data_IF_621974457741
#
_entry.id   IF_621974457741
#
_cell.length_a   1.000
_cell.length_b   1.000
_cell.length_c   1.000
_cell.angle_alpha   90.00
_cell.angle_beta   90.00
_cell.angle_gamma   90.00
#
_symmetry.space_group_name_H-M   'P 1'
#
loop_
_entity.id
_entity.type
_entity.pdbx_description
1 polymer ?
#
# COMPACT_ATOMS: atom_id res chain seq x y z
N UNK A 1 -7.08 -5.04 20.84
CA UNK A 1 -7.04 -6.54 20.21
C UNK A 1 -5.77 -6.64 20.75
N UNK A 2 -4.63 -6.67 19.89
CA UNK A 2 -3.54 -7.26 20.78
C UNK A 2 -2.74 -7.15 21.77
N UNK A 3 -1.88 -8.02 22.49
CA UNK A 3 -1.46 -9.05 21.98
C UNK A 3 -2.63 -10.62 22.12
N UNK A 4 -3.55 -9.97 23.20
CA UNK A 4 -4.64 -11.13 23.01
C UNK A 4 -5.06 -11.79 22.10
N UNK A 5 -5.50 -10.90 20.79
CA UNK A 5 -6.20 -11.23 19.89
C UNK A 5 -5.95 -10.91 18.44
N UNK A 6 -5.28 -11.65 17.59
CA UNK A 6 -4.29 -11.31 16.32
C UNK A 6 -5.24 -11.74 15.30
N UNK A 7 -5.02 -10.82 14.18
CA UNK A 7 -5.66 -10.81 12.73
C UNK A 7 -4.46 -11.93 11.86
N UNK A 8 -4.96 -12.70 11.08
CA UNK A 8 -4.49 -13.67 9.99
C UNK A 8 -2.80 -12.92 9.62
N UNK A 9 -2.94 -11.40 9.44
CA UNK A 9 -1.51 -11.08 8.68
C UNK A 9 -0.87 -10.03 10.12
N UNK A 10 -1.08 -9.63 10.69
CA UNK A 10 -0.53 -9.14 11.70
C UNK A 10 0.69 -10.04 12.65
N UNK A 11 1.52 -9.91 13.12
CA UNK A 11 3.19 -11.13 13.66
C UNK A 11 3.17 -9.79 14.92
N UNK A 12 3.07 -8.58 15.10
CA UNK A 12 3.71 -8.39 16.36
C UNK A 12 2.67 -7.59 17.11
N UNK A 13 2.92 -6.78 18.43
CA UNK A 13 1.63 -6.04 19.40
C UNK A 13 2.52 -4.47 18.90
N UNK A 14 3.37 -4.12 17.68
CA UNK A 14 3.75 -3.07 17.70
C UNK A 14 2.59 -2.24 16.75
N UNK A 15 2.54 -0.55 17.15
CA UNK A 15 1.52 0.02 16.45
C UNK A 15 1.94 0.16 15.02
N UNK A 16 1.51 0.79 14.04
CA UNK A 16 1.36 0.64 12.42
C UNK A 16 2.39 -0.17 11.71
N UNK A 17 2.26 -1.68 12.15
CA UNK A 17 2.34 -2.53 11.33
C UNK A 17 1.76 -2.65 10.08
N UNK A 18 3.36 -2.69 8.89
CA UNK A 18 2.77 -3.23 7.69
C UNK A 18 2.80 -4.37 7.40
N UNK A 19 1.25 -4.62 6.94
CA UNK A 19 0.71 -6.05 6.79
C UNK A 19 1.13 -6.77 5.43
N UNK A 20 1.07 -5.98 4.60
CA UNK A 20 0.87 -6.50 3.14
C UNK A 20 2.71 -5.83 2.28
N UNK A 21 3.14 -5.49 2.41
CA UNK A 21 4.30 -5.04 1.78
C UNK A 21 5.25 -3.86 2.07
N UNK A 22 6.58 -4.07 2.87
CA UNK A 22 7.75 -2.67 3.38
C UNK A 22 7.30 -1.26 2.23
N UNK A 23 6.53 -1.11 1.40
CA UNK A 23 6.94 0.11 0.53
C UNK A 23 6.06 0.97 0.51
N UNK A 24 6.32 2.26 0.70
CA UNK A 24 5.35 3.37 0.54
C UNK A 24 5.40 3.88 -0.79
N UNK A 25 5.33 2.96 -1.52
CA UNK A 25 5.79 3.58 -3.31
C UNK A 25 7.04 4.92 -3.23
N UNK A 26 6.59 5.11 -4.74
CA UNK A 26 7.69 6.29 -5.13
C UNK A 26 7.71 7.42 -4.60
N UNK A 27 9.22 8.05 -4.56
CA UNK A 27 9.77 9.19 -3.98
C UNK A 27 8.94 10.45 -4.58
N UNK A 28 9.72 10.13 -6.12
CA UNK A 28 9.42 11.34 -7.03
C UNK A 28 7.88 12.41 -7.24
N UNK A 29 8.19 13.41 -7.21
CA UNK A 29 7.17 14.43 -7.38
C UNK A 29 5.97 13.77 -9.03
N UNK A 30 7.06 13.32 -9.62
CA UNK A 30 6.11 12.94 -11.51
C UNK A 30 5.65 11.80 -11.38
N UNK A 31 5.50 11.06 -9.82
CA UNK A 31 4.52 9.78 -9.33
C UNK A 31 3.42 10.32 -8.25
N UNK A 32 2.59 10.18 -8.73
CA UNK A 32 1.23 10.53 -8.14
C UNK A 32 1.69 10.10 -6.32
N UNK A 33 2.18 8.99 -6.15
CA UNK A 33 2.42 8.44 -4.29
C UNK A 33 3.49 9.45 -4.23
N UNK A 34 4.71 9.85 -5.04
CA UNK A 34 5.69 10.65 -4.54
C UNK A 34 5.11 12.05 -4.42
N UNK A 35 4.32 12.87 -4.90
CA UNK A 35 3.71 13.87 -5.08
C UNK A 35 2.64 14.16 -3.29
N UNK A 36 2.12 12.86 -3.13
CA UNK A 36 1.33 12.80 -1.81
C UNK A 36 2.01 12.55 -1.08
N UNK A 37 3.24 12.31 -1.15
CA UNK A 37 4.40 12.17 0.44
C UNK A 37 4.81 13.38 0.44
N UNK A 38 4.93 14.61 -0.64
CA UNK A 38 5.83 15.54 -0.56
C UNK A 38 4.37 16.49 -0.17
N UNK A 39 3.19 16.20 -0.32
CA UNK A 39 2.16 16.62 0.77
C UNK A 39 2.17 16.48 1.77
N UNK A 40 2.55 15.42 2.61
CA UNK A 40 2.32 15.04 4.03
C UNK A 40 3.24 15.35 4.40
N UNK A 41 4.72 15.72 3.75
CA UNK A 41 5.61 16.50 5.03
C UNK A 41 5.03 18.08 4.67
N UNK A 42 4.73 18.68 3.71
CA UNK A 42 3.98 20.03 3.75
C UNK A 42 3.31 19.97 5.27
N UNK A 43 2.16 19.16 6.01
CA UNK A 43 1.58 19.29 6.64
C UNK A 43 2.15 18.39 8.07
N UNK A 44 3.70 18.19 8.07
CA UNK A 44 4.41 17.99 9.25
C UNK A 44 3.96 15.74 9.49
N UNK A 45 3.66 15.35 8.57
CA UNK A 45 3.07 14.07 8.93
C UNK A 45 4.28 12.94 9.75
N UNK A 46 4.15 13.10 10.86
CA UNK A 46 5.11 12.26 12.17
C UNK A 46 4.68 10.90 11.10
N UNK A 47 4.28 9.77 11.32
CA UNK A 47 4.42 8.47 10.58
C UNK A 47 5.12 8.76 9.18
N UNK A 48 5.04 9.30 8.27
CA UNK A 48 6.35 9.72 7.15
C UNK A 48 7.53 10.08 7.36
N UNK A 49 7.64 10.69 8.59
CA UNK A 49 9.01 10.92 9.36
C UNK A 49 9.26 9.53 9.79
N UNK A 50 8.70 8.97 10.58
CA UNK A 50 9.07 7.22 11.07
C UNK A 50 9.60 6.54 9.66
N UNK A 51 8.79 6.56 9.07
CA UNK A 51 9.23 5.96 7.50
C UNK A 51 10.64 6.27 6.89
N UNK A 52 10.40 7.31 6.44
CA UNK A 52 12.29 7.92 6.35
C UNK A 52 13.16 7.51 7.42
N UNK A 53 12.70 7.83 8.55
CA UNK A 53 14.03 6.90 9.50
C UNK A 53 14.41 5.95 9.56
N UNK A 54 13.44 5.01 8.89
CA UNK A 54 13.30 3.77 8.86
C UNK A 54 13.42 2.68 7.51
N UNK A 55 13.71 4.14 6.79
CA UNK A 55 14.25 3.98 5.07
C UNK A 55 15.61 2.55 5.08
N UNK A 56 14.99 1.66 4.08
CA UNK A 56 16.44 0.67 3.32
C UNK A 56 16.32 0.95 1.98
N UNK A 57 16.88 0.85 1.30
CA UNK A 57 17.64 0.63 -0.53
C UNK A 57 16.11 -0.01 -1.05
N UNK A 58 15.79 1.25 -1.76
CA UNK A 58 14.47 0.39 -2.56
C UNK A 58 14.23 0.92 -3.72
N UNK A 59 15.32 1.62 -4.61
CA UNK A 59 15.06 2.40 -6.07
C UNK A 59 14.45 3.29 -5.92
N UNK A 60 13.30 4.02 -6.88
CA UNK A 60 12.79 4.94 -6.75
C UNK A 60 11.27 4.74 -5.76
N UNK A 61 11.40 4.10 -4.95
CA UNK A 61 10.61 3.42 -3.70
C UNK A 61 11.26 4.01 -2.07
N UNK A 62 10.28 4.23 -1.37
CA UNK A 62 10.44 4.59 0.07
C UNK A 62 9.74 2.83 0.40
N UNK A 63 11.37 2.40 0.78
CA UNK A 63 10.89 1.09 1.28
C UNK A 63 11.58 1.22 3.40
N UNK A 64 11.07 0.51 4.05
CA UNK A 64 11.40 0.71 5.02
C UNK A 64 11.68 -1.00 6.01
N UNK A 65 12.53 -0.70 6.66
CA UNK A 65 12.38 -1.35 7.85
C UNK A 65 11.00 -1.90 8.55
N UNK A 66 10.27 -2.92 8.26
CA UNK A 66 8.77 -2.94 9.07
C UNK A 66 9.02 -2.61 10.61
N UNK A 67 9.85 -3.58 11.47
CA UNK A 67 10.18 -3.62 12.73
C UNK A 67 10.75 -2.83 13.33
N UNK A 68 11.50 -1.57 12.51
CA UNK A 68 12.07 -0.26 12.74
C UNK A 68 10.79 1.09 12.34
N UNK A 69 10.29 1.04 11.48
CA UNK A 69 9.12 1.70 11.18
C UNK A 69 7.89 1.83 12.67
N UNK A 70 7.81 0.18 12.88
CA UNK A 70 6.43 -0.29 13.59
C UNK A 70 6.94 0.16 15.12
N UNK A 71 8.12 0.07 15.63
CA UNK A 71 8.85 0.56 16.69
C UNK A 71 8.88 1.95 17.03
N UNK A 72 9.50 2.62 15.80
CA UNK A 72 9.32 4.43 16.55
C UNK A 72 7.93 4.64 16.12
N UNK A 73 6.98 4.54 15.69
CA UNK A 73 5.56 4.90 15.33
C UNK A 73 4.60 4.26 16.92
N UNK A 74 4.79 3.02 17.68
CA UNK A 74 4.69 2.90 18.85
C UNK A 74 4.81 3.60 19.34
N UNK A 75 6.89 3.99 19.72
CA UNK A 75 7.48 5.31 20.41
C UNK A 75 6.89 6.36 21.05
N UNK A 76 6.72 7.19 19.68
CA UNK A 76 6.03 8.31 19.30
C UNK A 76 4.47 8.49 19.91
N UNK A 77 3.72 7.79 19.28
CA UNK A 77 2.39 7.30 19.89
C UNK A 77 2.15 7.41 21.63
N UNK A 78 2.60 6.09 21.91
CA UNK A 78 3.07 5.70 23.60
C UNK A 78 3.49 6.07 24.35
N UNK A 79 4.01 7.23 23.89
CA UNK A 79 5.33 8.36 24.35
C UNK A 79 4.53 9.79 24.67
N UNK A 80 3.88 9.80 24.15
CA UNK A 80 2.92 10.97 24.04
C UNK A 80 2.67 11.27 25.78
N UNK A 81 1.97 12.40 25.92
CA UNK A 81 1.32 12.53 27.97
C UNK A 81 0.02 12.22 27.67
N UNK A 82 -0.31 12.77 26.73
CA UNK A 82 -1.95 12.94 26.54
C UNK A 82 -2.08 11.81 25.56
N UNK A 83 -1.59 10.80 25.51
CA UNK A 83 -2.11 9.32 24.69
C UNK A 83 -1.89 7.99 25.47
N UNK A 84 -3.39 7.46 25.99
CA UNK A 84 -3.81 6.59 26.69
C UNK A 84 -3.60 5.04 25.70
N UNK A 85 -2.96 4.25 25.22
CA UNK A 85 -3.13 2.89 24.57
C UNK A 85 -3.88 2.37 25.24
N UNK A 86 -4.81 1.78 24.99
CA UNK A 86 -5.98 0.56 25.15
C UNK A 86 -6.23 -0.41 24.64
N UNK A 87 -6.00 -1.79 25.21
CA UNK A 87 -5.19 -2.83 24.82
C UNK A 87 -6.27 -3.59 24.38
N UNK A 88 -7.56 -3.45 23.90
CA UNK A 88 -8.95 -4.35 24.06
C UNK A 88 -9.51 -4.37 22.58
N UNK A 89 -10.44 -4.99 22.08
CA UNK A 89 -11.32 -4.94 20.75
C UNK A 89 -12.73 -3.65 20.83
N UNK A 90 -12.20 -2.72 20.36
CA UNK A 90 -12.96 -1.45 20.02
C UNK A 90 -14.64 -2.40 19.42
N UNK A 91 -15.69 -2.64 19.94
CA UNK A 91 -17.34 -3.41 19.62
C UNK A 91 -18.23 -1.91 18.77
N UNK A 92 -17.38 -1.20 19.29
CA UNK A 92 -18.50 0.25 19.16
C UNK A 92 -17.96 1.47 18.18
N UNK A 93 -18.80 2.45 17.60
CA UNK A 93 -18.16 3.55 17.17
C UNK A 93 -17.99 4.68 18.47
N UNK A 94 -16.56 5.42 18.18
CA UNK A 94 -16.48 6.23 18.94
C UNK A 94 -17.30 7.57 18.92
N UNK A 95 -17.92 8.35 19.62
CA UNK A 95 -18.45 9.64 19.15
C UNK A 95 -17.78 10.34 20.81
N UNK A 96 -17.26 11.54 20.83
CA UNK A 96 -16.16 11.54 19.36
C UNK A 96 -15.08 11.02 19.22
N UNK A 97 -14.73 10.94 17.56
CA UNK A 97 -13.57 9.75 17.41
C UNK A 97 -13.34 9.33 16.11
N UNK A 98 -12.39 8.89 15.87
CA UNK A 98 -11.84 8.77 14.34
C UNK A 98 -11.85 7.08 14.59
N UNK A 99 -12.49 6.39 13.82
CA UNK A 99 -12.62 4.71 13.00
C UNK A 99 -11.11 4.43 12.00
N UNK A 100 -10.41 4.26 12.23
CA UNK A 100 -8.99 3.76 11.12
C UNK A 100 -8.61 2.27 11.59
N UNK A 101 -9.41 1.50 12.03
CA UNK A 101 -9.08 0.27 12.39
C UNK A 101 -8.57 -0.45 11.17
N UNK A 102 -8.31 -0.06 9.38
CA UNK A 102 -7.30 -0.38 8.05
C UNK A 102 -8.53 -1.55 7.82
N UNK A 103 -8.00 -2.53 6.88
CA UNK A 103 -9.19 -3.72 6.27
C UNK A 103 -9.35 -4.82 6.96
N UNK A 104 -8.61 -4.91 8.13
CA UNK A 104 -9.05 -6.14 9.11
C UNK A 104 -9.61 -5.64 10.08
N UNK A 105 -10.60 -4.92 10.16
CA UNK A 105 -11.16 -4.58 11.16
C UNK A 105 -12.03 -6.00 11.80
N UNK A 106 -12.56 -5.95 12.62
CA UNK A 106 -12.44 -7.52 14.07
C UNK A 106 -14.15 -6.97 13.43
N UNK A 107 -14.67 -8.38 13.10
CA UNK A 107 -16.25 -8.64 13.04
C UNK A 107 -17.24 -8.26 14.18
N UNK A 108 -16.96 -8.07 15.13
CA UNK A 108 -17.86 -7.33 15.37
C UNK A 108 -17.74 -5.78 15.69
N UNK A 109 -17.03 -4.99 15.25
CA UNK A 109 -16.86 -3.16 14.62
C UNK A 109 -17.07 -3.64 13.37
N UNK A 110 -17.02 -4.17 12.23
CA UNK A 110 -17.26 -4.33 11.20
C UNK A 110 -19.38 -4.44 11.03
N UNK A 111 -19.38 -4.90 11.79
CA UNK A 111 -21.04 -5.09 12.38
C UNK A 111 -21.61 -3.79 12.72
N UNK A 112 -21.17 -3.16 14.03
CA UNK A 112 -21.59 -2.14 14.54
C UNK A 112 -21.08 -1.37 13.35
N UNK A 113 -20.07 -1.25 12.74
CA UNK A 113 -20.15 -0.28 11.19
C UNK A 113 -21.80 -0.01 10.21
N UNK A 114 -21.51 -1.79 10.15
CA UNK A 114 -22.84 -2.01 9.36
C UNK A 114 -24.06 -1.63 9.60
N UNK A 115 -24.60 -1.92 10.86
CA UNK A 115 -25.84 -1.70 11.71
C UNK A 115 -25.85 -0.23 11.78
N UNK A 116 -24.91 0.99 12.28
CA UNK A 116 -24.74 2.23 12.28
C UNK A 116 -24.79 2.79 10.52
N UNK A 117 -24.35 2.08 9.85
CA UNK A 117 -24.42 3.28 8.39
C UNK A 117 -25.35 2.88 7.65
N UNK A 118 -26.17 1.86 7.94
CA UNK A 118 -26.94 1.36 7.27
C UNK A 118 -26.85 0.33 5.61
N UNK A 119 -25.20 0.30 5.85
CA UNK A 119 -25.06 0.11 4.10
C UNK A 119 -24.31 -1.12 4.47
N UNK A 120 -24.30 -2.07 3.13
CA UNK A 120 -23.43 -2.87 2.93
C UNK A 120 -21.86 -3.00 2.82
N UNK A 121 -21.04 -3.44 4.27
CA UNK A 121 -19.89 -3.25 3.81
C UNK A 121 -19.04 -4.13 2.19
N UNK A 122 -18.81 -3.22 1.64
CA UNK A 122 -18.03 -3.90 0.28
C UNK A 122 -16.62 -4.50 1.00
N UNK A 123 -16.30 -5.43 0.32
CA UNK A 123 -14.75 -6.43 0.53
C UNK A 123 -14.40 -6.38 -1.38
N UNK A 124 -12.95 -6.62 -1.00
CA UNK A 124 -12.10 -6.81 -2.25
C UNK A 124 -11.09 -7.80 -1.51
N UNK A 125 -10.27 -8.54 -2.08
CA UNK A 125 -9.11 -9.35 -1.71
C UNK A 125 -8.13 -8.79 -2.30
N UNK A 126 -7.19 -8.84 -1.17
CA UNK A 126 -5.74 -8.44 -0.98
C UNK A 126 -4.79 -9.39 -1.31
N UNK A 127 -4.09 -9.69 -1.36
CA UNK A 127 -2.80 -10.48 -1.67
C UNK A 127 -1.22 -10.48 -1.14
N UNK A 128 -0.50 -11.09 -0.48
CA UNK A 128 0.81 -11.04 0.46
C UNK A 128 1.86 -11.37 -0.05
N UNK A 129 3.08 -10.98 -1.05
CA UNK A 129 4.06 -11.97 -0.87
C UNK A 129 4.92 -12.25 -0.53
N UNK A 130 5.45 -13.32 -0.56
CA UNK A 130 6.59 -14.11 -0.02
C UNK A 130 7.87 -13.50 0.51
N UNK A 131 8.51 -13.73 1.49
CA UNK A 131 9.68 -13.46 2.07
C UNK A 131 10.51 -14.25 2.05
N UNK A 132 11.83 -14.27 1.78
CA UNK A 132 12.97 -15.42 1.53
C UNK A 132 14.13 -14.61 2.61
N UNK A 133 14.74 -15.56 3.34
CA UNK A 133 16.16 -15.41 3.79
C UNK A 133 17.13 -15.46 2.48
N UNK A 134 17.85 -14.29 3.11
CA UNK A 134 19.22 -14.01 2.41
C UNK A 134 20.23 -15.21 1.89
N UNK A 135 20.72 -15.63 3.12
CA UNK A 135 21.41 -17.22 3.34
C UNK A 135 20.90 -18.33 2.33
N UNK A 136 19.79 -18.53 2.21
CA UNK A 136 19.31 -19.37 1.06
C UNK A 136 19.26 -19.12 -0.15
N UNK A 137 19.75 -17.79 -0.59
CA UNK A 137 20.02 -17.46 -1.95
C UNK A 137 21.36 -18.24 -2.82
N UNK A 138 21.19 -18.16 -3.92
CA UNK A 138 22.92 -18.63 -4.57
C UNK A 138 22.78 -17.55 -5.04
N UNK A 139 23.31 -16.38 -4.85
CA UNK A 139 24.10 -15.12 -4.95
C UNK A 139 25.10 -14.92 -6.26
N UNK A 140 25.32 -16.21 -6.76
CA UNK A 140 26.14 -16.33 -7.97
C UNK A 140 24.86 -16.83 -9.53
N UNK A 141 23.72 -16.79 -8.93
CA UNK A 141 22.71 -16.63 -10.09
C UNK A 141 22.07 -15.30 -10.06
N UNK A 142 22.28 -14.30 -9.16
CA UNK A 142 21.38 -13.47 -8.92
C UNK A 142 22.72 -12.22 -9.07
N UNK A 143 21.64 -10.52 -9.95
CA UNK A 143 22.40 -9.72 -9.89
C UNK A 143 21.75 -8.81 -9.02
N UNK A 144 22.87 -8.08 -8.74
CA UNK A 144 22.66 -6.41 -7.70
C UNK A 144 22.27 -5.18 -8.94
N UNK A 145 20.80 -4.84 -9.13
CA UNK A 145 20.78 -3.51 -9.59
C UNK A 145 19.30 -2.87 -9.46
N UNK A 146 19.52 -1.86 -10.08
CA UNK A 146 18.00 -1.04 -9.80
C UNK A 146 17.37 -0.39 -11.36
N UNK A 147 16.00 -0.55 -11.67
CA UNK A 147 15.87 -0.46 -12.97
C UNK A 147 16.21 1.36 -13.61
N UNK A 148 16.98 1.45 -14.63
CA UNK A 148 17.18 3.04 -14.75
C UNK A 148 18.49 3.35 -13.96
N UNK A 149 19.14 2.52 -12.97
CA UNK A 149 20.32 3.23 -12.62
C UNK A 149 19.47 3.58 -11.22
N UNK A 150 17.93 3.70 -10.38
CA UNK A 150 17.57 4.68 -9.66
C UNK A 150 17.82 4.25 -8.37
N UNK A 151 17.83 5.34 -7.60
CA UNK A 151 18.42 4.97 -5.83
C UNK A 151 19.77 4.48 -6.22
N UNK A 152 20.49 3.88 -5.28
CA UNK A 152 21.80 3.74 -5.15
C UNK A 152 22.54 2.89 -6.38
N UNK A 153 21.28 2.58 -7.32
CA UNK A 153 21.71 1.75 -8.36
C UNK A 153 21.88 0.05 -8.54
N UNK A 154 21.86 -0.02 -7.54
CA UNK A 154 21.93 -1.68 -6.69
C UNK A 154 21.11 -2.36 -5.60
N UNK A 155 19.95 -1.09 -5.60
CA UNK A 155 18.92 -1.64 -4.02
C UNK A 155 18.00 -2.90 -4.69
N UNK A 156 17.96 -3.57 -5.93
CA UNK A 156 17.53 -4.78 -5.51
C UNK A 156 18.74 -5.89 -5.95
N UNK A 157 18.13 -6.74 -5.86
CA UNK A 157 18.70 -8.35 -6.15
C UNK A 157 17.31 -8.84 -7.99
N UNK A 158 18.20 -9.36 -8.90
CA UNK A 158 17.56 -9.49 -9.85
C UNK A 158 17.98 -11.28 -10.51
N UNK A 159 16.96 -11.89 -10.26
CA UNK A 159 16.97 -13.24 -10.93
C UNK A 159 16.51 -13.29 -12.46
N UNK A 160 17.63 -13.52 -13.02
CA UNK A 160 17.62 -13.21 -14.39
C UNK A 160 17.05 -14.86 -15.10
N UNK A 161 16.07 -14.95 -16.13
CA UNK A 161 14.79 -15.92 -16.74
C UNK A 161 15.37 -15.90 -18.17
N UNK A 162 15.77 -17.31 -18.76
CA UNK A 162 15.76 -17.57 -19.98
C UNK A 162 14.61 -17.48 -20.31
N UNK A 163 13.74 -17.53 -22.22
CA UNK A 163 12.77 -17.90 -22.07
C UNK A 163 12.31 -19.83 -21.67
N UNK A 164 13.23 -20.54 -21.69
CA UNK A 164 12.68 -21.99 -20.95
C UNK A 164 12.48 -21.86 -20.00
N UNK A 165 12.87 -21.02 -18.91
CA UNK A 165 12.96 -21.32 -17.76
C UNK A 165 11.83 -20.42 -16.93
N UNK A 166 11.40 -19.31 -17.70
CA UNK A 166 9.95 -18.58 -17.85
C UNK A 166 8.86 -19.67 -18.36
N UNK A 167 9.07 -20.39 -19.37
CA UNK A 167 7.87 -21.10 -19.78
C UNK A 167 7.61 -22.10 -18.84
N UNK A 168 8.28 -23.06 -18.52
CA UNK A 168 8.20 -24.02 -17.38
C UNK A 168 7.31 -23.17 -16.02
N UNK A 169 8.01 -22.28 -15.41
CA UNK A 169 7.12 -21.33 -14.36
C UNK A 169 6.13 -21.17 -15.01
N UNK A 170 5.99 -20.54 -16.10
CA UNK A 170 4.30 -19.89 -16.14
C UNK A 170 3.25 -21.32 -16.09
N UNK A 171 3.80 -22.56 -17.15
CA UNK A 171 3.05 -23.89 -16.54
C UNK A 171 2.99 -24.25 -15.46
N UNK A 172 3.92 -24.29 -14.66
CA UNK A 172 3.75 -24.27 -13.56
C UNK A 172 2.93 -23.67 -12.70
N UNK A 173 2.92 -22.52 -12.56
CA UNK A 173 2.37 -21.31 -12.08
C UNK A 173 0.96 -21.18 -12.02
N UNK A 174 0.48 -21.60 -13.17
CA UNK A 174 -1.06 -21.71 -13.68
C UNK A 174 -1.37 -23.39 -13.21
N UNK A 175 -1.13 -24.07 -13.11
CA UNK A 175 -1.06 -25.36 -12.81
C UNK A 175 -1.40 -25.50 -11.28
N UNK A 176 -0.80 -25.08 -10.65
CA UNK A 176 -0.37 -25.10 -9.06
C UNK A 176 -1.99 -25.32 -8.71
N UNK A 177 -2.29 -26.06 -7.41
CA UNK A 177 -2.92 -25.69 -6.25
C UNK A 177 -3.26 -24.07 -5.34
N UNK A 178 -4.13 -23.81 -5.49
CA UNK A 178 -4.52 -22.76 -4.78
C UNK A 178 -5.79 -22.84 -3.70
N UNK A 179 -5.71 -21.82 -2.50
CA UNK A 179 -6.81 -21.57 -2.01
C UNK A 179 -8.24 -21.44 -2.36
N UNK A 180 -8.92 -22.41 -2.17
CA UNK A 180 -10.02 -22.06 -2.86
C UNK A 180 -11.04 -21.86 -1.22
N UNK A 181 -11.51 -20.51 -1.15
CA UNK A 181 -12.05 -20.17 -0.24
C UNK A 181 -13.52 -19.87 -0.54
N UNK A 182 -14.84 -20.82 -0.08
CA UNK A 182 -15.99 -20.76 -0.36
C UNK A 182 -16.81 -20.03 0.24
N UNK A 183 -15.70 -18.72 0.43
CA UNK A 183 -16.60 -17.72 0.47
C UNK A 183 -16.15 -16.48 -0.29
N UNK A 184 -15.67 -16.55 -1.21
CA UNK A 184 -14.32 -15.80 -2.10
C UNK A 184 -15.30 -15.74 -3.40
N UNK A 185 -16.22 -15.97 -3.72
CA UNK A 185 -16.92 -16.40 -4.69
C UNK A 185 -17.97 -15.00 -5.37
N UNK A 186 -17.70 -14.26 -6.18
CA UNK A 186 -17.73 -12.84 -6.85
C UNK A 186 -17.31 -11.55 -5.74
N UNK A 187 -16.18 -11.91 -5.61
CA UNK A 187 -15.63 -11.04 -4.77
C UNK A 187 -14.34 -10.44 -5.39
N UNK A 188 -14.33 -9.11 -6.06
CA UNK A 188 -13.06 -8.60 -6.82
C UNK A 188 -11.98 -8.51 -6.19
N UNK A 189 -10.54 -8.79 -6.71
CA UNK A 189 -9.55 -8.27 -6.42
C UNK A 189 -9.19 -6.87 -7.25
N UNK A 190 -8.35 -6.46 -5.94
CA UNK A 190 -7.93 -4.64 -6.11
C UNK A 190 -7.06 -5.16 -7.48
N UNK A 191 -6.86 -4.65 -8.52
CA UNK A 191 -5.53 -4.80 -9.58
C UNK A 191 -4.35 -4.51 -8.82
N UNK A 192 -4.25 -3.48 -8.35
CA UNK A 192 -3.04 -3.13 -7.67
C UNK A 192 -2.33 -4.43 -6.54
N UNK A 193 -2.85 -5.44 -6.59
CA UNK A 193 -2.50 -6.59 -5.64
C UNK A 193 -3.38 -7.85 -6.22
N UNK A 194 -3.28 -7.90 -7.45
CA UNK A 194 -3.90 -8.67 -8.07
C UNK A 194 -3.00 -9.98 -7.89
N UNK A 195 -2.94 -11.71 -7.88
CA UNK A 195 -2.24 -12.42 -7.64
C UNK A 195 -1.37 -12.91 -8.44
N UNK A 196 -0.28 -13.26 -8.21
CA UNK A 196 0.57 -13.62 -9.50
C UNK A 196 0.02 -15.09 -10.67
N UNK A 197 -0.82 -15.84 -10.27
CA UNK A 197 -1.09 -16.82 -10.58
C UNK A 197 -2.09 -16.13 -11.57
N UNK A 198 -2.95 -15.16 -10.78
CA UNK A 198 -3.90 -14.63 -11.82
C UNK A 198 -3.34 -13.79 -12.99
N UNK A 199 -2.79 -13.41 -12.60
CA UNK A 199 -1.85 -12.31 -13.83
C UNK A 199 -1.64 -13.54 -15.02
N UNK A 200 -0.63 -14.57 -14.85
CA UNK A 200 -0.73 -15.42 -15.26
C UNK A 200 -1.55 -15.92 -16.12
N UNK A 201 -2.79 -16.32 -15.54
CA UNK A 201 -4.09 -16.81 -16.22
C UNK A 201 -4.47 -15.87 -17.51
N UNK A 202 -4.23 -14.38 -17.19
CA UNK A 202 -4.61 -13.52 -18.59
C UNK A 202 -3.69 -14.19 -19.68
N UNK A 203 -2.62 -14.68 -19.91
CA UNK A 203 -1.51 -14.49 -20.81
C UNK A 203 -0.18 -15.10 -20.58
N UNK A 204 0.43 -15.82 -21.51
CA UNK A 204 1.28 -16.64 -21.16
C UNK A 204 2.84 -15.12 -20.89
N UNK A 205 2.49 -13.98 -21.46
CA UNK A 205 3.52 -12.81 -21.41
C UNK A 205 3.13 -11.70 -20.29
N UNK A 206 1.88 -11.97 -19.72
CA UNK A 206 1.16 -11.21 -18.61
C UNK A 206 2.41 -10.81 -17.89
N UNK A 207 3.10 -11.48 -17.10
CA UNK A 207 3.95 -11.21 -16.21
C UNK A 207 5.21 -10.63 -16.97
N UNK A 208 5.62 -10.58 -18.07
CA UNK A 208 6.52 -10.04 -18.51
C UNK A 208 6.49 -8.52 -19.16
N UNK A 209 5.41 -8.26 -19.30
CA UNK A 209 5.01 -6.50 -18.91
C UNK A 209 4.53 -6.40 -17.71
N UNK A 210 4.18 -7.34 -16.17
CA UNK A 210 4.01 -6.78 -15.29
C UNK A 210 5.11 -6.99 -14.36
N UNK A 211 5.08 -7.83 -13.46
CA UNK A 211 5.82 -8.28 -12.34
C UNK A 211 7.48 -8.56 -12.64
N UNK A 212 7.56 -9.23 -13.21
CA UNK A 212 8.55 -10.01 -14.36
C UNK A 212 9.46 -9.27 -15.58
N UNK A 213 8.59 -7.60 -15.52
CA UNK A 213 9.64 -7.08 -16.58
C UNK A 213 11.45 -7.08 -16.86
N UNK A 214 11.39 -7.01 -17.67
CA UNK A 214 12.66 -7.30 -17.59
C UNK A 214 14.06 -5.87 -18.13
N UNK A 215 12.60 -4.86 -18.99
CA UNK A 215 13.12 -3.81 -19.53
C UNK A 215 14.18 -2.91 -18.40
N UNK A 216 15.11 -1.77 -18.50
CA UNK A 216 16.05 -1.46 -17.75
C UNK A 216 17.20 -2.18 -16.67
N UNK A 217 17.40 -3.29 -16.84
CA UNK A 217 17.95 -4.30 -16.40
C UNK A 217 18.75 -4.59 -17.61
N UNK A 218 19.88 -4.81 -17.14
CA UNK A 218 21.10 -5.84 -18.11
C UNK A 218 21.96 -6.90 -16.98
N UNK A 219 22.06 -7.84 -17.54
CA UNK A 219 22.55 -8.64 -16.95
C UNK A 219 24.15 -8.65 -16.84
N UNK A 220 25.08 -8.42 -15.96
CA UNK A 220 25.85 -8.17 -16.06
C UNK A 220 26.84 -9.31 -16.73
N UNK A 221 26.36 -10.92 -16.51
CA UNK A 221 26.55 -12.06 -16.99
C UNK A 221 26.82 -11.64 -17.93
N UNK A 222 26.09 -11.93 -18.79
CA UNK A 222 25.50 -11.78 -20.26
C UNK A 222 25.82 -10.67 -21.01
N UNK A 223 25.53 -9.55 -20.47
CA UNK A 223 26.10 -7.94 -21.47
C UNK A 223 24.62 -8.07 -21.90
N UNK A 224 23.53 -8.24 -21.41
CA UNK A 224 22.17 -8.55 -22.54
C UNK A 224 21.30 -8.71 -21.36
N UNK A 225 20.13 -8.10 -22.12
CA UNK A 225 18.86 -7.56 -20.73
C UNK A 225 17.95 -9.15 -21.29
N UNK A 226 17.55 -9.75 -19.62
CA UNK A 226 17.06 -10.70 -19.82
C UNK A 226 15.90 -11.26 -20.14
N UNK A 227 15.42 -12.29 -20.99
CA UNK A 227 13.80 -12.57 -20.97
C UNK A 227 12.65 -12.44 -20.10
N UNK A 228 13.12 -12.60 -18.97
CA UNK A 228 12.22 -12.39 -17.61
C UNK A 228 13.05 -11.96 -16.51
N UNK A 229 12.37 -11.36 -15.52
CA UNK A 229 13.31 -10.99 -14.28
C UNK A 229 12.28 -11.00 -13.05
N UNK A 230 12.93 -11.65 -12.05
CA UNK A 230 12.12 -11.73 -10.82
C UNK A 230 13.26 -11.06 -9.98
N UNK A 231 12.25 -9.53 -9.53
CA UNK A 231 12.90 -8.78 -8.37
C UNK A 231 12.96 -8.88 -6.92
N UNK A 232 13.81 -9.27 -6.01
CA UNK A 232 13.56 -9.22 -4.90
C UNK A 232 13.90 -7.63 -4.35
N UNK A 233 13.31 -7.45 -3.40
CA UNK A 233 13.77 -6.28 -2.32
C UNK A 233 14.12 -6.36 -0.97
N UNK A 234 14.81 -5.56 -0.47
CA UNK A 234 14.99 -5.55 0.79
C UNK A 234 14.02 -5.45 1.62
N UNK A 235 13.84 -6.19 2.62
CA UNK A 235 12.55 -6.17 3.64
C UNK A 235 13.18 -5.48 4.96
N UNK A 236 14.47 -5.41 5.33
CA UNK A 236 15.10 -5.14 7.06
C UNK A 236 16.71 -3.96 6.53
N UNK A 237 17.08 -3.45 7.24
CA UNK A 237 18.68 -2.92 7.21
C UNK A 237 19.77 -4.03 7.09
N UNK A 238 19.64 -4.77 8.11
CA UNK A 238 20.68 -5.96 7.83
C UNK A 238 21.31 -6.39 6.23
N UNK A 239 19.94 -6.37 5.29
CA UNK A 239 19.26 -6.96 4.02
C UNK A 239 19.54 -8.76 4.33
N UNK A 240 18.81 -8.82 5.49
CA UNK A 240 18.70 -10.64 5.63
C UNK A 240 17.48 -11.19 5.28
N UNK A 241 16.44 -10.31 4.33
CA UNK A 241 15.50 -10.73 4.01
C UNK A 241 14.43 -9.85 3.00
N UNK A 242 14.56 -10.76 2.03
CA UNK A 242 13.95 -10.46 0.48
C UNK A 242 12.68 -10.50 0.13
N UNK A 243 11.95 -9.61 0.18
CA UNK A 243 10.34 -9.57 -0.89
C UNK A 243 10.43 -9.97 -2.09
N UNK A 244 9.95 -11.04 -2.47
CA UNK A 244 9.40 -11.08 -4.45
C UNK A 244 8.92 -9.90 -4.46
N UNK A 245 9.15 -9.32 -5.58
CA UNK A 245 8.02 -8.05 -5.55
C UNK A 245 7.02 -8.32 -7.03
N UNK A 246 5.86 -8.42 -6.69
CA UNK A 246 4.97 -8.54 -7.69
C UNK A 246 4.42 -10.15 -7.52
N UNK A 247 4.64 -10.68 -6.29
CA UNK A 247 4.22 -12.13 -6.40
C UNK A 247 3.38 -12.50 -5.27
N UNK A 248 2.52 -11.53 -4.98
CA UNK A 248 1.34 -11.94 -3.88
C UNK A 248 0.78 -12.92 -4.14
N UNK A 249 -0.32 -13.89 -3.56
CA UNK A 249 -0.52 -15.13 -4.15
C UNK A 249 -1.44 -15.46 -3.33
N UNK A 250 -2.34 -16.18 -3.71
CA UNK A 250 -3.00 -17.44 -3.13
C UNK A 250 -2.61 -18.92 -3.54
N UNK A 251 -1.16 -19.12 -3.78
CA UNK A 251 -1.16 -20.59 -4.05
C UNK A 251 -1.08 -21.00 -2.51
N UNK A 252 -1.43 -22.51 -2.46
CA UNK A 252 -1.08 -23.32 -0.94
C UNK A 252 0.48 -23.39 -0.56
N UNK A 253 0.87 -22.90 0.52
CA UNK A 253 2.22 -23.46 1.00
C UNK A 253 2.83 -23.78 0.43
N UNK A 254 2.59 -25.12 -0.09
CA UNK A 254 3.71 -26.00 -0.69
C UNK A 254 4.00 -25.93 -2.24
N UNK A 255 2.53 -25.18 -2.80
CA UNK A 255 3.08 -25.03 -3.90
C UNK A 255 3.64 -23.57 -4.13
N UNK A 256 3.67 -23.02 -3.42
CA UNK A 256 4.49 -21.52 -3.39
C UNK A 256 5.92 -22.25 -3.26
N UNK A 257 6.21 -23.08 -2.40
CA UNK A 257 7.75 -23.49 -2.40
C UNK A 257 8.31 -24.03 -3.70
N UNK A 258 7.27 -25.40 -4.16
CA UNK A 258 7.25 -25.73 -5.58
C UNK A 258 7.78 -25.00 -6.69
N UNK A 259 6.87 -24.10 -6.59
CA UNK A 259 7.08 -23.30 -7.62
C UNK A 259 7.92 -22.03 -7.41
N UNK A 260 7.92 -21.41 -6.79
CA UNK A 260 9.09 -20.15 -6.51
C UNK A 260 10.61 -20.43 -6.59
N UNK A 261 11.15 -21.46 -6.27
CA UNK A 261 11.96 -22.67 -6.43
C UNK A 261 12.51 -22.81 -7.70
N UNK A 262 11.21 -22.64 -8.70
CA UNK A 262 12.01 -23.03 -10.15
C UNK A 262 12.72 -21.47 -10.45
N UNK A 263 12.82 -20.18 -9.91
CA UNK A 263 13.44 -19.35 -10.16
C UNK A 263 14.80 -19.18 -10.02
N UNK A 264 15.38 -18.77 -10.92
CA UNK A 264 17.01 -18.69 -10.60
C UNK A 264 17.54 -18.42 -9.53
N UNK A 265 18.48 -19.03 -8.35
CA UNK A 265 18.85 -18.58 -7.92
C UNK A 265 17.89 -18.80 -6.11
N UNK A 266 16.65 -18.89 -6.52
CA UNK A 266 15.77 -19.67 -5.24
C UNK A 266 15.63 -21.20 -5.56
N UNK A 267 16.13 -21.35 -6.23
CA UNK A 267 16.25 -23.26 -5.90
C UNK A 267 16.71 -23.75 -4.18
N UNK A 268 16.99 -22.64 -3.13
CA UNK A 268 17.07 -23.66 -1.99
C UNK A 268 16.48 -22.63 -0.85
N UNK A 269 15.60 -21.66 -1.46
CA UNK A 269 15.43 -20.57 -0.41
C UNK A 269 14.23 -20.93 0.43
N UNK A 270 14.67 -20.49 1.27
CA UNK A 270 13.56 -20.37 2.78
C UNK A 270 12.66 -19.19 2.94
N UNK A 271 11.72 -19.69 2.93
CA UNK A 271 10.30 -18.69 3.25
C UNK A 271 10.40 -18.84 4.42
N UNK A 272 10.32 -17.21 5.18
CA UNK A 272 10.49 -16.57 6.43
C UNK A 272 8.64 -16.27 6.28
N UNK A 273 8.19 -15.97 5.37
CA UNK A 273 6.64 -16.11 5.05
C UNK A 273 6.44 -16.31 3.69
N UNK A 274 5.24 -16.88 4.08
CA UNK A 274 4.37 -17.32 2.83
C UNK A 274 3.59 -16.31 1.81
N UNK A 275 3.53 -16.29 0.90
CA UNK A 275 2.32 -15.12 0.53
C UNK A 275 0.80 -15.89 0.69
N UNK A 276 -0.15 -14.95 1.26
CA UNK A 276 -1.26 -15.24 1.65
C UNK A 276 -2.40 -14.44 1.53
N UNK A 277 -3.74 -14.68 0.99
CA UNK A 277 -4.72 -13.77 0.63
C UNK A 277 -5.95 -13.64 1.91
N UNK A 278 -6.10 -11.93 2.00
CA UNK A 278 -7.03 -11.36 2.66
C UNK A 278 -8.38 -11.09 2.00
N UNK A 279 -9.14 -10.91 2.68
CA UNK A 279 -10.16 -10.03 2.74
C UNK A 279 -10.39 -8.83 3.14
N UNK A 280 -10.38 -8.39 2.63
CA UNK A 280 -10.27 -6.30 3.05
C UNK A 280 -11.34 -5.78 3.19
N UNK A 281 -12.09 -5.12 4.17
CA UNK A 281 -13.30 -4.15 4.52
C UNK A 281 -13.04 -2.88 3.98
N UNK A 282 -13.87 -2.91 3.24
CA UNK A 282 -14.05 -0.55 2.83
C UNK A 282 -15.73 -0.36 2.84
N UNK A 283 -16.38 0.81 3.19
CA UNK A 283 -17.02 1.29 2.69
C UNK A 283 -17.30 1.80 1.86
N UNK A 284 -19.02 1.95 1.28
CA UNK A 284 -19.37 2.83 0.25
C UNK A 284 -19.26 4.35 0.95
N UNK A 285 -18.25 4.68 0.54
CA UNK A 285 -18.21 6.23 1.35
C UNK A 285 -18.70 7.29 0.49
N UNK A 286 -18.69 6.92 -0.76
CA UNK A 286 -19.59 8.22 -1.76
C UNK A 286 -21.14 8.12 -0.66
N UNK A 287 -21.70 7.05 -0.33
CA UNK A 287 -23.25 7.02 -0.35
C UNK A 287 -23.11 6.93 1.66
N UNK A 288 -22.67 7.02 1.92
CA UNK A 288 -22.73 7.02 4.01
C UNK A 288 -21.40 8.31 4.33
N UNK A 289 -20.29 8.70 4.09
CA UNK A 289 -19.71 9.92 4.26
C UNK A 289 -19.85 10.81 4.18
N UNK A 290 -20.13 12.01 5.07
CA UNK A 290 -19.49 13.69 4.30
C UNK A 290 -18.31 13.82 3.81
N UNK A 291 -18.39 15.09 3.12
CA UNK A 291 -16.46 15.21 2.38
C UNK A 291 -15.25 15.51 2.93
N UNK A 292 -15.43 15.43 4.13
CA UNK A 292 -14.59 15.20 5.56
C UNK A 292 -14.61 13.66 5.97
N UNK A 293 -14.98 13.06 5.61
CA UNK A 293 -15.21 11.95 6.14
C UNK A 293 -15.91 11.27 7.16
N UNK A 294 -16.90 12.57 7.78
CA UNK A 294 -17.48 11.74 8.92
C UNK A 294 -18.67 10.97 8.80
N UNK A 295 -19.37 10.62 9.74
CA UNK A 295 -20.62 10.14 8.94
C UNK A 295 -21.79 11.16 9.25
N UNK A 296 -22.71 11.40 8.15
CA UNK A 296 -23.58 12.33 7.74
C UNK A 296 -23.89 12.70 8.79
N UNK A 297 -24.97 12.31 9.36
CA UNK A 297 -25.93 12.23 10.99
C UNK A 297 -25.18 12.20 11.88
N UNK A 298 -23.52 11.89 12.83
CA UNK A 298 -22.84 12.00 13.58
C UNK A 298 -21.27 12.61 13.39
N UNK A 299 -21.69 13.91 13.08
CA UNK A 299 -20.32 14.75 12.27
C UNK A 299 -19.31 14.53 13.46
N UNK A 300 -19.25 13.98 14.24
CA UNK A 300 -18.18 13.81 15.54
C UNK A 300 -17.29 12.45 15.16
N UNK A 301 -17.85 11.50 14.48
CA UNK A 301 -17.37 10.01 14.58
C UNK A 301 -16.95 10.21 12.38
N UNK A 302 -15.56 10.68 12.76
CA UNK A 302 -14.81 10.42 11.33
C UNK A 302 -14.51 8.96 10.84
N UNK A 303 -13.76 8.65 10.21
CA UNK A 303 -13.36 7.39 9.20
C UNK A 303 -12.24 8.03 8.62
N UNK A 304 -10.72 6.77 8.42
CA UNK A 304 -10.07 7.08 8.25
C UNK A 304 -9.13 6.49 7.49
N UNK A 305 -8.23 5.94 6.85
CA UNK A 305 -7.65 4.72 5.94
C UNK A 305 -8.19 4.06 5.21
N UNK A 306 -7.67 2.93 4.70
CA UNK A 306 -8.10 2.09 4.21
C UNK A 306 -9.24 1.39 3.98
N UNK A 307 -10.20 1.62 5.24
CA UNK A 307 -11.29 1.51 5.17
C UNK A 307 -12.43 2.58 4.41
N UNK A 308 -12.08 3.34 4.18
CA UNK A 308 -12.96 4.35 3.45
C UNK A 308 -12.60 4.20 2.35
N UNK A 309 -11.85 3.41 1.38
CA UNK A 309 -12.22 2.64 -0.02
C UNK A 309 -10.69 3.29 -0.47
N UNK A 310 -10.04 4.32 -0.05
CA UNK A 310 -8.58 4.60 -0.59
C UNK A 310 -7.54 3.01 -0.06
N UNK A 311 -6.66 2.88 -1.00
CA UNK A 311 -5.86 1.70 -0.93
C UNK A 311 -4.18 2.36 -1.46
N UNK A 312 -3.14 1.77 -0.25
CA UNK A 312 -1.97 2.35 0.02
C UNK A 312 -1.63 2.70 1.22
N UNK A 313 -0.55 2.92 1.65
CA UNK A 313 0.37 3.09 2.95
C UNK A 313 0.28 4.75 3.32
N UNK A 314 0.20 5.39 2.02
CA UNK A 314 0.91 6.83 1.82
C UNK A 314 -0.68 7.56 1.90
N UNK A 315 -1.70 6.71 1.05
CA UNK A 315 -3.15 7.29 1.35
C UNK A 315 -3.58 6.94 2.82
N UNK A 316 -3.76 5.94 3.65
CA UNK A 316 -4.17 5.82 4.73
C UNK A 316 -3.42 6.95 5.90
N UNK A 317 -2.11 7.13 5.89
CA UNK A 317 -1.52 7.80 6.42
C UNK A 317 -1.83 9.53 6.52
N UNK A 318 -2.54 9.69 5.18
CA UNK A 318 -3.00 10.70 4.43
C UNK A 318 -4.49 11.48 5.21
N UNK A 319 -5.06 10.28 4.69
CA UNK A 319 -6.60 10.53 5.90
C UNK A 319 -6.72 10.57 6.99
N UNK A 320 -5.77 9.30 7.85
CA UNK A 320 -5.71 9.32 9.11
C UNK A 320 -5.09 10.86 9.82
N UNK A 321 -3.82 12.10 9.45
CA UNK A 321 -3.71 13.18 9.84
C UNK A 321 -4.66 14.29 9.52
N UNK A 322 -5.45 13.84 8.13
CA UNK A 322 -6.82 15.20 8.00
C UNK A 322 -7.69 15.24 9.22
N UNK A 323 -8.29 13.52 9.41
CA UNK A 323 -9.20 12.69 10.42
C UNK A 323 -8.93 13.13 11.51
N UNK A 324 -7.66 13.33 12.12
CA UNK A 324 -7.26 13.92 13.61
C UNK A 324 -7.01 15.22 13.85
N UNK A 325 -6.77 15.88 12.88
CA UNK A 325 -7.36 17.37 12.22
C UNK A 325 -8.68 17.88 12.73
N UNK A 326 -9.50 17.03 11.67
CA UNK A 326 -10.87 17.45 11.79
C UNK A 326 -11.20 17.23 12.70
N UNK A 327 -11.07 16.02 13.64
CA UNK A 327 -11.62 16.13 15.43
C UNK A 327 -11.47 16.89 16.26
N UNK A 328 -9.97 17.53 16.19
CA UNK A 328 -9.46 18.18 16.80
C UNK A 328 -10.25 19.87 16.91
N UNK A 329 -10.25 20.12 15.63
CA UNK A 329 -11.21 20.98 15.03
C UNK A 329 -12.31 21.52 15.62
N UNK A 330 -13.03 20.08 15.33
CA UNK A 330 -14.95 19.84 15.77
C UNK A 330 -14.81 20.21 17.09
N UNK A 331 -13.98 19.31 17.92
CA UNK A 331 -13.95 19.58 19.55
C UNK A 331 -13.93 21.42 19.95
N UNK A 332 -13.40 21.74 19.21
CA UNK A 332 -12.59 23.06 19.34
C UNK A 332 -14.37 24.18 18.58
N UNK A 333 -15.00 23.59 18.27
CA UNK A 333 -16.00 24.77 18.01
C UNK A 333 -16.28 24.64 16.29
N UNK A 334 -14.64 24.57 15.69
CA UNK A 334 -14.36 24.89 14.31
C UNK A 334 -15.02 23.92 13.07
N UNK A 335 -15.19 24.50 12.42
CA UNK A 335 -15.30 23.65 11.17
C UNK A 335 -14.65 23.06 10.43
N UNK A 336 -14.56 21.74 10.20
CA UNK A 336 -13.46 21.15 9.61
C UNK A 336 -13.51 21.27 7.92
N UNK A 337 -11.97 21.20 7.45
CA UNK A 337 -11.37 21.25 6.73
C UNK A 337 -11.41 20.02 5.58
N UNK A 338 -11.59 20.28 4.22
CA UNK A 338 -11.62 19.27 3.13
C UNK A 338 -10.22 20.07 2.32
N UNK A 339 -8.77 19.10 2.01
CA UNK A 339 -8.27 19.96 1.20
C UNK A 339 -8.11 20.09 -0.19
N UNK A 340 -7.28 20.93 -0.80
CA UNK A 340 -8.11 21.42 -1.45
C UNK A 340 -7.79 20.89 -3.01
N UNK A 341 -8.52 20.56 -3.93
CA UNK A 341 -8.81 19.67 -4.89
C UNK A 341 -7.59 19.97 -6.15
N UNK A 342 -7.02 20.79 -6.08
CA UNK A 342 -5.69 20.72 -6.80
C UNK A 342 -4.65 20.01 -6.08
N UNK A 343 -4.75 19.58 -5.17
CA UNK A 343 -3.89 18.88 -4.55
C UNK A 343 -3.79 17.17 -4.62
N UNK A 344 -2.88 16.51 -4.47
CA UNK A 344 -3.50 15.22 -4.37
C UNK A 344 -4.38 14.39 -3.76
N UNK A 345 -4.33 14.62 -1.97
CA UNK A 345 -4.63 14.41 -1.36
C UNK A 345 -6.31 15.30 -1.19
N UNK A 346 -6.38 16.50 -1.73
CA UNK A 346 -8.08 16.84 -2.22
C UNK A 346 -8.60 16.07 -2.88
N UNK A 347 -7.71 15.53 -4.50
CA UNK A 347 -8.40 14.78 -5.19
C UNK A 347 -8.76 13.16 -4.87
N UNK A 348 -8.41 12.57 -3.73
CA UNK A 348 -8.38 11.24 -3.33
C UNK A 348 -9.86 11.80 -2.43
N UNK A 349 -10.12 12.89 -1.62
CA UNK A 349 -11.21 13.11 -1.40
C UNK A 349 -12.27 13.58 -1.59
N UNK A 350 -11.81 14.10 -2.95
CA UNK A 350 -13.07 14.24 -3.98
C UNK A 350 -13.53 12.86 -4.51
N UNK A 351 -12.40 12.02 -4.90
CA UNK A 351 -13.32 10.54 -5.17
C UNK A 351 -13.98 9.71 -4.11
N UNK A 352 -13.60 10.24 -3.24
CA UNK A 352 -14.09 9.24 -2.03
C UNK A 352 -15.92 10.00 -2.09
N UNK A 353 -15.69 10.99 -2.31
CA UNK A 353 -17.15 11.63 -2.19
C UNK A 353 -17.90 12.00 -3.05
N UNK A 354 -17.24 12.05 -4.67
CA UNK A 354 -18.29 12.47 -5.80
C UNK A 354 -17.93 10.65 -6.61
N UNK A 355 -17.46 9.99 -6.87
CA UNK A 355 -17.40 8.62 -7.12
C UNK A 355 -19.05 7.74 -7.44
N UNK A 356 -19.16 7.51 -8.61
CA UNK A 356 -20.84 6.58 -7.97
C UNK A 356 -20.56 5.36 -7.48
N UNK A 357 -21.61 5.43 -6.34
CA UNK A 357 -21.84 4.63 -5.29
C UNK A 357 -21.90 3.27 -5.70
N UNK A 358 -22.70 3.19 -6.76
CA UNK A 358 -23.15 1.85 -7.60
C UNK A 358 -21.86 1.48 -8.34
N UNK A 359 -20.99 1.88 -8.48
CA UNK A 359 -19.57 1.37 -9.13
C UNK A 359 -18.33 1.63 -8.41
N UNK A 360 -18.35 2.53 -6.97
CA UNK A 360 -17.35 2.54 -6.20
C UNK A 360 -16.29 1.10 -5.72
N UNK A 361 -14.93 1.85 -6.05
CA UNK A 361 -13.99 0.86 -6.11
C UNK A 361 -12.86 1.65 -5.27
N UNK A 362 -12.15 1.03 -4.89
CA UNK A 362 -10.81 1.31 -3.91
C UNK A 362 -9.76 2.11 -5.07
N UNK A 363 -9.26 3.26 -4.25
CA UNK A 363 -8.77 4.34 -5.06
C UNK A 363 -7.28 4.72 -4.33
N UNK A 364 -6.06 4.38 -5.44
CA UNK A 364 -5.01 5.00 -4.61
C UNK A 364 -4.48 6.06 -5.64
N UNK A 365 -3.57 6.90 -4.68
CA UNK A 365 -3.23 8.16 -5.63
C UNK A 365 -2.60 7.72 -6.53
N UNK A 366 -2.94 8.45 -8.53
CA UNK A 366 -3.46 9.09 -9.33
C UNK A 366 -3.14 10.28 -10.15
N UNK A 367 -2.44 10.61 -10.86
CA UNK A 367 -2.55 12.05 -11.65
C UNK A 367 -3.88 12.10 -12.50
N UNK A 368 -4.51 11.17 -12.66
CA UNK A 368 -6.15 10.83 -13.22
C UNK A 368 -6.88 11.88 -12.40
N UNK A 369 -6.70 11.55 -10.93
CA UNK A 369 -7.86 12.00 -10.28
C UNK A 369 -7.38 13.64 -10.07
N UNK A 370 -6.17 14.25 -10.67
CA UNK A 370 -6.63 16.03 -10.60
C UNK A 370 -6.85 16.58 -11.40
N UNK A 371 -7.50 17.76 -11.24
CA UNK A 371 -8.13 18.45 -11.91
C UNK A 371 -7.13 18.75 -13.03
N UNK A 372 -7.99 19.12 -14.54
CA UNK A 372 -6.60 19.21 -15.79
C UNK A 372 -6.34 20.79 -15.69
N UNK A 373 -5.09 21.21 -16.25
CA UNK A 373 -4.35 22.25 -16.43
C UNK A 373 -4.37 22.63 -17.78
N UNK A 374 -5.61 24.20 -17.46
CA UNK A 374 -5.91 24.78 -18.84
C UNK A 374 -4.45 24.75 -19.85
N UNK A 375 -4.74 24.94 -20.91
CA UNK A 375 -3.47 24.80 -21.78
C UNK A 375 -2.46 23.78 -21.34
N UNK A 376 -2.59 22.69 -21.12
CA UNK A 376 -1.82 21.89 -20.73
C UNK A 376 -0.92 21.12 -21.92
N UNK A 377 0.32 20.91 -21.52
CA UNK A 377 1.07 20.68 -22.62
C UNK A 377 1.37 19.69 -22.76
N UNK A 378 1.55 19.07 -24.40
CA UNK A 378 1.07 17.61 -24.85
C UNK A 378 2.23 16.62 -24.41
N UNK A 379 3.65 16.93 -23.87
CA UNK A 379 4.51 16.26 -23.46
C UNK A 379 3.92 15.87 -21.93
N UNK A 380 4.04 14.42 -21.58
CA UNK A 380 3.11 13.66 -20.54
C UNK A 380 4.27 14.25 -19.55
N UNK A 381 5.29 14.58 -19.18
CA UNK A 381 6.39 14.22 -18.09
C UNK A 381 6.26 16.07 -17.62
N UNK A 382 6.29 17.22 -18.58
CA UNK A 382 6.12 17.98 -18.70
C UNK A 382 4.43 18.54 -18.11
N UNK A 383 3.42 17.62 -18.54
CA UNK A 383 2.20 17.90 -17.69
C UNK A 383 2.25 17.58 -16.27
N UNK A 384 3.18 16.51 -16.00
CA UNK A 384 2.73 16.10 -14.63
C UNK A 384 3.72 17.25 -13.64
N UNK A 385 5.25 17.32 -14.67
CA UNK A 385 5.35 18.64 -13.44
C UNK A 385 4.65 19.67 -13.14
N UNK A 386 4.20 20.36 -14.05
CA UNK A 386 3.31 21.44 -13.81
C UNK A 386 1.86 20.84 -13.05
N UNK A 387 1.35 20.29 -12.76
CA UNK A 387 0.54 19.58 -12.07
C UNK A 387 1.06 19.43 -10.99
N UNK A 388 2.27 19.06 -10.47
CA UNK A 388 2.69 18.62 -9.24
C UNK A 388 2.92 19.99 -8.35
N UNK A 389 3.53 21.12 -9.23
CA UNK A 389 3.82 22.32 -9.00
C UNK A 389 2.74 23.20 -8.01
N UNK A 390 1.57 22.97 -9.26
CA UNK A 390 -0.01 23.35 -9.08
C UNK A 390 -0.12 22.67 -7.53
N UNK A 391 -0.19 21.45 -6.93
CA UNK A 391 -0.87 20.83 -6.47
C UNK A 391 0.60 21.11 -4.85
N UNK A 392 1.69 21.31 -4.96
CA UNK A 392 2.23 21.84 -3.68
C UNK A 392 1.92 22.88 -3.68
N UNK A 393 1.91 24.22 -4.08
CA UNK A 393 1.59 25.24 -4.23
C UNK A 393 0.69 25.37 -3.01
N UNK A 394 -0.75 24.76 -3.76
CA UNK A 394 -1.81 24.57 -3.52
C UNK A 394 -1.77 24.24 -1.98
N UNK A 395 -1.48 22.81 -1.61
CA UNK A 395 -1.21 22.42 -0.14
C UNK A 395 -0.28 23.05 0.53
N UNK A 396 0.67 23.75 0.45
CA UNK A 396 1.56 25.30 1.42
C UNK A 396 0.79 26.35 1.48
N UNK A 397 -0.22 26.67 0.68
CA UNK A 397 -1.51 27.66 1.24
C UNK A 397 -2.35 27.13 2.12
N UNK A 398 -2.91 25.32 1.95
CA UNK A 398 -3.55 25.07 3.00
C UNK A 398 -3.15 24.59 4.31
N UNK A 399 -1.55 24.19 4.14
CA UNK A 399 -0.93 24.14 5.79
C UNK A 399 -1.14 25.32 6.08
N UNK A 400 -1.00 26.43 5.73
CA UNK A 400 -0.52 27.93 6.92
C UNK A 400 -2.21 28.13 6.90
N UNK A 401 -3.02 27.54 6.73
CA UNK A 401 -4.15 27.91 7.05
C UNK A 401 -4.76 26.36 8.75
N UNK A 402 -3.64 25.67 8.30
CA UNK A 402 -4.09 24.58 9.60
C UNK A 402 -3.50 25.26 10.75
N UNK A 403 -2.30 25.66 10.48
CA UNK A 403 -1.22 26.83 11.49
C UNK A 403 -1.59 27.81 11.67
N UNK A 404 -2.61 28.31 11.37
CA UNK A 404 -2.94 29.78 12.01
C UNK A 404 -4.51 29.59 12.52
N UNK A 405 -5.01 28.61 12.46
CA UNK A 405 -6.43 28.61 13.38
C UNK A 405 -6.26 27.26 14.65
#
# INVERSE_FOLDING_TARGET
MRPAARTPAHQTDLLAELVCSNSFKSVETSNAHGLLKAELRLLGSLLLRCADEASVPGGAALAVDRTVFARRATELVTGHPNVTLVREEAVDLPSPGVVATGPLTSDRLAQAIAHRLGAGSLAFYDAIAPIVSDDSLDRARLFAASRYGKGGGDDYLNAPMSEADYGAFIDALTSADRYQAHDFDGVPYFEGCLPVEEMAARGRDALRFGPMKPVGLVDPATGRMPFAVVQLRREDRPGQMWNLVGFQTRLRTGEQQRVFRMVPGLERAEFLRHGSIHRNSYLNTPACLSPHLAVKDAPATLFAGQLTGIEGYTESLATGLVAGLNLARLLRGQAPLVPPRETMLGALYAYLHEADAKAFQPMNANFGLLPPLAGAPRDKAKRKALLAERALEAMRSFARTIHAS
#
